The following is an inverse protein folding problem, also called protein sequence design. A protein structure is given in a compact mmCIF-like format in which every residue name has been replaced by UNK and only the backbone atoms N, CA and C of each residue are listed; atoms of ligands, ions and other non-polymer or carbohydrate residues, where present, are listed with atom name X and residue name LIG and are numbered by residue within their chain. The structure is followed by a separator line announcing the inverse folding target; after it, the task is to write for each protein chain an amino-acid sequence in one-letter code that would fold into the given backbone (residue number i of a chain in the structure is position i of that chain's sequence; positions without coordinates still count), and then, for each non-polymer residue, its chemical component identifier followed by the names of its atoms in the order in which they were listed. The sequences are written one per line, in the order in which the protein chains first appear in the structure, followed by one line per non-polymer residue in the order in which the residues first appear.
data_IF_664758927199
#
_entry.id   IF_664758927199
#
_cell.length_a   1.000
_cell.length_b   1.000
_cell.length_c   1.000
_cell.angle_alpha   90.00
_cell.angle_beta   90.00
_cell.angle_gamma   90.00
#
_symmetry.space_group_name_H-M   'P 1'
#
loop_
_entity.id
_entity.type
_entity.pdbx_description
1 polymer ?
#
# COMPACT_ATOMS: atom_id res chain seq x y z
N UNK A 1 4.19 52.91 29.63
CA UNK A 1 2.82 52.05 29.05
C UNK A 1 2.87 51.68 27.77
N UNK A 2 3.55 52.19 26.94
CA UNK A 2 3.56 51.46 25.15
C UNK A 2 4.06 50.33 25.34
N UNK A 3 5.22 50.29 26.06
CA UNK A 3 6.08 48.70 25.38
C UNK A 3 4.96 47.71 26.33
N UNK A 4 4.16 48.18 27.57
CA UNK A 4 3.49 46.76 27.98
C UNK A 4 2.43 46.31 26.50
N UNK A 5 2.07 47.48 26.16
CA UNK A 5 0.98 47.11 25.15
C UNK A 5 1.27 45.90 24.15
N UNK A 6 2.74 46.61 23.74
CA UNK A 6 3.37 45.63 22.39
C UNK A 6 3.67 44.22 23.00
N UNK A 7 3.77 43.78 24.40
CA UNK A 7 3.65 42.25 24.45
C UNK A 7 2.86 41.89 24.18
N UNK A 8 2.15 42.64 25.43
CA UNK A 8 0.64 41.50 25.21
C UNK A 8 -0.30 41.63 23.71
N UNK A 9 0.30 42.20 22.87
CA UNK A 9 -0.22 41.94 21.49
C UNK A 9 0.38 40.78 20.90
N UNK A 10 1.68 40.61 21.09
CA UNK A 10 2.63 39.29 20.81
C UNK A 10 1.98 38.15 21.17
N UNK A 11 1.54 38.25 22.95
CA UNK A 11 0.73 37.36 23.31
C UNK A 11 -0.51 36.51 22.97
N UNK A 12 -1.18 37.35 22.66
CA UNK A 12 -2.70 37.22 21.96
C UNK A 12 -2.52 36.54 20.37
N UNK A 13 -1.21 37.04 19.47
CA UNK A 13 -1.39 36.76 18.25
C UNK A 13 -0.99 35.30 18.30
N UNK A 14 -0.01 34.44 19.43
CA UNK A 14 0.38 33.09 19.44
C UNK A 14 -0.95 32.08 20.08
N UNK A 15 -1.97 33.04 20.31
CA UNK A 15 -3.28 31.39 20.79
C UNK A 15 -3.86 31.10 19.53
N UNK A 16 -3.84 31.68 18.39
CA UNK A 16 -4.89 31.78 17.32
C UNK A 16 -4.58 30.50 16.65
N UNK A 17 -3.00 29.47 16.69
CA UNK A 17 -3.04 28.39 15.98
C UNK A 17 -3.51 27.08 16.55
N UNK A 18 -4.51 26.67 16.88
CA UNK A 18 -5.12 25.92 17.03
C UNK A 18 -6.09 25.27 16.27
N UNK A 19 -5.55 24.48 15.70
CA UNK A 19 -6.38 24.09 14.18
C UNK A 19 -7.60 23.06 14.70
N UNK A 20 -9.03 23.75 14.59
CA UNK A 20 -9.81 23.02 14.84
C UNK A 20 -10.00 21.53 14.24
N UNK A 21 -10.09 20.29 14.69
CA UNK A 21 -9.95 19.22 14.09
C UNK A 21 -11.67 19.00 13.62
N UNK A 22 -11.86 18.73 12.16
CA UNK A 22 -13.25 18.56 11.62
C UNK A 22 -13.99 17.97 12.65
N UNK A 23 -14.71 17.36 12.82
CA UNK A 23 -15.41 16.34 13.18
C UNK A 23 -15.74 15.20 12.10
N UNK A 24 -15.08 14.39 12.53
CA UNK A 24 -15.80 12.85 12.09
C UNK A 24 -16.89 13.01 10.76
N UNK A 25 -16.67 12.82 9.66
CA UNK A 25 -18.07 12.59 8.82
C UNK A 25 -18.55 11.27 8.48
N UNK A 26 -19.68 10.69 8.34
CA UNK A 26 -19.69 9.03 8.52
C UNK A 26 -19.94 9.83 6.77
N UNK A 27 -19.34 8.63 5.87
CA UNK A 27 -19.90 8.45 4.64
C UNK A 27 -20.07 6.80 4.06
N UNK A 28 -20.49 6.68 2.92
CA UNK A 28 -20.94 5.49 2.07
C UNK A 28 -20.33 4.00 2.79
N UNK A 29 -19.00 3.91 3.39
CA UNK A 29 -18.25 3.11 3.91
C UNK A 29 -17.59 3.38 5.40
N UNK A 30 -17.80 4.52 5.66
CA UNK A 30 -17.02 4.85 6.84
C UNK A 30 -17.83 5.30 8.17
N UNK A 31 -18.54 4.54 8.71
CA UNK A 31 -19.47 5.07 9.93
C UNK A 31 -18.86 5.86 11.21
N UNK A 32 -18.65 7.28 11.44
CA UNK A 32 -18.10 7.67 12.51
C UNK A 32 -18.74 7.70 13.96
N UNK A 33 -18.16 7.15 14.42
CA UNK A 33 -18.46 7.15 15.98
C UNK A 33 -17.77 8.14 16.89
N UNK A 34 -18.54 9.24 16.90
CA UNK A 34 -18.67 10.30 18.02
C UNK A 34 -19.14 10.36 19.08
N UNK A 35 -19.78 9.47 19.98
CA UNK A 35 -19.75 9.46 21.03
C UNK A 35 -18.60 8.49 21.57
N UNK A 36 -18.15 8.65 22.84
CA UNK A 36 -16.96 8.09 23.62
C UNK A 36 -17.46 6.83 23.43
N UNK A 37 -18.74 6.02 22.94
CA UNK A 37 -18.37 4.60 22.89
C UNK A 37 -17.55 3.87 22.16
N UNK A 38 -16.93 2.78 23.01
CA UNK A 38 -16.05 1.94 22.11
C UNK A 38 -16.63 1.14 21.22
N UNK A 39 -15.55 1.10 19.86
CA UNK A 39 -16.18 0.58 18.95
C UNK A 39 -16.34 -0.86 19.17
N UNK A 40 -17.69 -1.56 18.68
CA UNK A 40 -18.13 -3.23 18.66
C UNK A 40 -17.09 -3.43 18.06
N UNK A 41 -16.65 -4.93 18.58
CA UNK A 41 -15.88 -5.89 18.25
C UNK A 41 -16.29 -6.67 17.16
N UNK A 42 -15.76 -7.10 16.31
CA UNK A 42 -15.37 -7.66 14.51
C UNK A 42 -16.27 -8.43 15.14
N UNK A 43 -17.24 -9.09 13.76
CA UNK A 43 -17.63 -10.49 13.78
C UNK A 43 -16.82 -10.96 12.91
N UNK A 44 -16.90 -12.91 12.98
CA UNK A 44 -16.27 -13.63 12.24
C UNK A 44 -16.11 -13.11 10.61
N UNK A 45 -17.55 -12.88 10.30
CA UNK A 45 -17.35 -12.44 9.02
C UNK A 45 -16.57 -11.41 8.36
N UNK A 46 -16.48 -10.46 9.65
CA UNK A 46 -15.94 -8.82 9.71
C UNK A 46 -14.16 -9.62 9.45
N UNK A 47 -13.92 -10.38 9.94
CA UNK A 47 -12.33 -10.79 10.22
C UNK A 47 -11.68 -11.50 8.92
N UNK A 48 -12.78 -12.31 8.78
CA UNK A 48 -12.68 -13.23 7.34
C UNK A 48 -12.97 -12.27 5.54
N UNK A 49 -13.16 -11.16 6.13
CA UNK A 49 -13.44 -10.26 4.60
C UNK A 49 -13.31 -10.85 3.29
N UNK A 50 -13.92 -10.72 2.52
CA UNK A 50 -13.75 -11.42 0.99
C UNK A 50 -13.09 -10.96 0.64
N UNK A 51 -11.72 -11.91 0.43
CA UNK A 51 -11.05 -11.27 -0.16
C UNK A 51 -10.37 -11.68 -1.45
N UNK A 52 -9.99 -10.19 -2.18
CA UNK A 52 -9.68 -10.54 -3.55
C UNK A 52 -9.00 -11.66 -4.17
N UNK A 53 -9.39 -12.28 -5.22
CA UNK A 53 -8.18 -13.33 -5.42
C UNK A 53 -7.02 -12.90 -5.93
N UNK A 54 -6.67 -13.96 -5.43
CA UNK A 54 -4.97 -13.70 -5.78
C UNK A 54 -4.90 -14.36 -7.24
N UNK A 55 -4.52 -13.76 -8.14
CA UNK A 55 -4.13 -13.73 -9.64
C UNK A 55 -2.48 -13.88 -9.92
N UNK A 56 -2.51 -15.23 -10.83
CA UNK A 56 -1.23 -15.35 -11.43
C UNK A 56 -0.57 -14.78 -12.32
N UNK A 57 0.27 -14.22 -12.41
CA UNK A 57 1.17 -13.23 -13.14
C UNK A 57 2.25 -13.74 -14.43
N UNK A 58 2.92 -12.81 -15.50
CA UNK A 58 4.18 -13.29 -15.77
C UNK A 58 5.02 -13.74 -14.80
N UNK A 59 6.12 -14.17 -14.89
CA UNK A 59 7.40 -14.61 -13.84
C UNK A 59 7.27 -14.69 -12.68
N UNK A 60 5.76 -15.22 -12.15
CA UNK A 60 5.10 -16.25 -10.67
C UNK A 60 6.16 -17.08 -10.90
N UNK A 61 6.07 -17.65 -9.54
CA UNK A 61 6.44 -19.08 -9.33
C UNK A 61 5.58 -19.86 -8.30
N UNK A 62 5.50 -20.86 -9.10
CA UNK A 62 4.06 -21.66 -8.60
C UNK A 62 4.52 -23.38 -8.55
N UNK A 63 3.77 -23.68 -7.34
CA UNK A 63 3.90 -25.19 -7.26
C UNK A 63 2.62 -26.26 -7.36
N UNK A 64 3.00 -27.33 -8.20
CA UNK A 64 2.24 -28.23 -9.28
C UNK A 64 2.20 -29.35 -8.26
N UNK A 65 1.13 -29.91 -7.37
CA UNK A 65 1.02 -31.44 -6.65
C UNK A 65 0.04 -31.87 -7.91
N UNK A 66 0.47 -32.80 -8.05
CA UNK A 66 -0.56 -34.08 -8.66
C UNK A 66 -0.51 -35.19 -7.74
N UNK A 67 -1.80 -35.43 -7.58
CA UNK A 67 -2.18 -36.62 -6.70
C UNK A 67 -1.76 -38.04 -6.87
N UNK A 68 -0.80 -39.07 -6.46
CA UNK A 68 -0.25 -40.16 -6.49
C UNK A 68 0.66 -40.01 -7.88
N UNK A 69 1.09 -39.14 -8.47
CA UNK A 69 2.19 -38.25 -9.44
C UNK A 69 3.11 -38.01 -9.45
N UNK A 70 3.82 -38.57 -8.74
CA UNK A 70 5.19 -37.40 -7.94
C UNK A 70 5.68 -37.13 -8.76
N UNK A 71 6.11 -37.93 -10.24
CA UNK A 71 6.82 -37.52 -11.01
C UNK A 71 6.32 -36.01 -11.95
N UNK A 72 4.73 -35.51 -11.89
CA UNK A 72 4.23 -34.47 -12.43
C UNK A 72 4.32 -33.44 -10.84
N UNK A 73 4.56 -33.33 -10.03
CA UNK A 73 4.50 -32.64 -8.47
C UNK A 73 6.02 -32.37 -8.59
N UNK A 74 5.76 -30.56 -9.38
CA UNK A 74 7.05 -29.53 -9.12
C UNK A 74 6.94 -28.45 -9.13
N UNK A 75 7.94 -27.68 -9.05
CA UNK A 75 7.87 -25.96 -9.16
C UNK A 75 8.07 -25.74 -10.51
N UNK A 76 7.08 -24.51 -10.83
CA UNK A 76 7.47 -23.72 -12.18
C UNK A 76 7.15 -22.55 -12.40
N UNK A 77 7.91 -21.99 -13.09
CA UNK A 77 7.66 -20.80 -13.36
C UNK A 77 7.34 -20.25 -14.55
N UNK A 78 5.77 -19.55 -14.33
CA UNK A 78 5.01 -18.78 -15.38
C UNK A 78 5.89 -17.84 -16.43
N UNK A 79 5.96 -18.30 -17.89
CA UNK A 79 7.20 -17.39 -18.80
C UNK A 79 6.70 -15.68 -19.16
N UNK A 80 7.01 -15.49 -19.62
CA UNK A 80 6.52 -13.62 -20.09
C UNK A 80 5.46 -13.83 -20.69
N UNK A 81 5.15 -14.97 -21.19
CA UNK A 81 3.43 -14.75 -22.19
C UNK A 81 2.44 -15.17 -21.29
N UNK A 82 2.62 -15.75 -20.09
CA UNK A 82 1.59 -15.92 -18.64
C UNK A 82 1.37 -17.08 -18.86
N UNK A 83 2.10 -18.20 -19.34
CA UNK A 83 2.12 -19.75 -19.37
C UNK A 83 2.53 -20.55 -18.97
N UNK A 84 2.48 -21.47 -18.44
CA UNK A 84 3.10 -22.69 -18.03
C UNK A 84 2.98 -23.68 -19.14
N UNK A 85 4.57 -24.95 -19.12
CA UNK A 85 4.69 -25.89 -19.61
C UNK A 85 5.05 -26.94 -18.41
N UNK A 86 3.82 -28.11 -19.12
CA UNK A 86 3.59 -28.93 -18.11
C UNK A 86 3.92 -30.68 -18.79
N UNK A 87 4.72 -31.40 -18.30
CA UNK A 87 4.97 -32.95 -18.88
C UNK A 87 3.19 -32.73 -19.29
N UNK A 88 3.02 -34.02 -20.06
CA UNK A 88 1.69 -34.31 -20.45
C UNK A 88 0.53 -33.56 -20.62
N UNK A 89 0.46 -32.77 -19.74
CA UNK A 89 -0.52 -31.96 -20.08
C UNK A 89 -0.39 -30.47 -21.15
N UNK A 90 0.49 -30.27 -21.58
CA UNK A 90 1.43 -29.23 -22.68
C UNK A 90 1.61 -28.02 -21.91
N UNK A 91 1.32 -27.22 -22.74
CA UNK A 91 1.00 -25.48 -22.69
C UNK A 91 -0.73 -24.69 -22.14
N UNK A 92 -0.45 -24.46 -20.47
CA UNK A 92 -1.64 -23.69 -20.41
C UNK A 92 -1.22 -22.41 -19.93
N UNK A 93 -2.16 -21.98 -20.09
CA UNK A 93 -2.83 -20.25 -20.04
C UNK A 93 -2.56 -20.06 -18.42
N UNK A 94 -1.88 -19.14 -17.49
CA UNK A 94 -2.38 -18.90 -16.04
C UNK A 94 -2.55 -17.43 -16.10
N UNK A 95 -2.05 -16.60 -16.92
CA UNK A 95 -2.03 -15.04 -16.45
C UNK A 95 -3.49 -14.71 -16.82
N UNK A 96 -3.72 -13.76 -15.09
CA UNK A 96 -4.76 -13.75 -14.75
C UNK A 96 -5.85 -14.71 -14.23
N UNK A 97 -5.63 -16.02 -13.83
CA UNK A 97 -6.03 -16.86 -13.29
C UNK A 97 -5.98 -17.33 -11.75
N UNK A 98 -6.96 -17.91 -10.90
CA UNK A 98 -5.95 -17.90 -9.50
C UNK A 98 -5.68 -19.43 -9.65
N UNK A 99 -5.09 -19.29 -8.52
CA UNK A 99 -4.84 -21.22 -8.33
C UNK A 99 -5.29 -22.30 -8.86
N UNK A 100 -6.82 -22.00 -8.26
CA UNK A 100 -7.64 -23.50 -8.58
C UNK A 100 -7.95 -23.55 -9.79
N UNK A 101 -8.37 -21.94 -10.67
CA UNK A 101 -8.59 -22.40 -12.03
C UNK A 101 -7.62 -22.63 -12.99
N UNK A 102 -6.38 -22.81 -12.24
CA UNK A 102 -4.94 -23.07 -13.31
C UNK A 102 -5.19 -25.11 -12.47
N UNK A 103 -5.34 -25.39 -11.31
CA UNK A 103 -5.25 -26.57 -11.64
C UNK A 103 -6.55 -27.38 -12.04
N UNK A 104 -7.61 -26.75 -11.97
CA UNK A 104 -8.62 -27.29 -12.74
C UNK A 104 -8.37 -27.44 -14.38
N UNK A 105 -7.66 -26.15 -14.66
CA UNK A 105 -7.26 -26.63 -16.26
C UNK A 105 -6.08 -27.56 -16.69
N UNK A 106 -4.94 -28.02 -15.85
CA UNK A 106 -4.18 -28.73 -15.71
C UNK A 106 -5.03 -30.01 -15.40
N UNK A 107 -6.18 -30.35 -14.51
CA UNK A 107 -6.88 -31.72 -14.56
C UNK A 107 -7.37 -31.60 -15.72
N UNK A 108 -7.96 -30.58 -16.52
CA UNK A 108 -8.85 -31.18 -17.28
C UNK A 108 -7.81 -31.62 -18.62
N UNK A 109 -6.73 -31.13 -18.67
CA UNK A 109 -5.80 -31.47 -19.66
C UNK A 109 -5.17 -32.63 -19.87
N UNK A 110 -4.92 -33.55 -18.21
CA UNK A 110 -4.75 -35.02 -18.10
C UNK A 110 -5.39 -35.60 -18.06
N UNK A 111 -7.14 -35.37 -18.14
CA UNK A 111 -8.14 -36.16 -17.68
C UNK A 111 -8.60 -36.99 -19.01
N UNK A 112 -8.70 -38.72 -18.86
CA UNK A 112 -8.80 -39.65 -19.63
C UNK A 112 -7.33 -39.66 -21.03
N UNK A 113 -6.53 -38.77 -20.73
CA UNK A 113 -5.57 -39.36 -21.85
C UNK A 113 -4.38 -39.81 -21.10
N UNK A 114 -4.12 -39.52 -19.87
CA UNK A 114 -2.64 -40.01 -19.38
C UNK A 114 -3.10 -40.26 -17.70
N UNK A 115 -4.63 -39.93 -17.21
CA UNK A 115 -4.97 -40.18 -15.84
C UNK A 115 -6.23 -40.23 -15.80
N UNK A 116 -7.30 -41.16 -15.40
CA UNK A 116 -8.29 -41.12 -15.72
C UNK A 116 -9.08 -40.43 -14.29
N UNK A 117 -8.68 -39.93 -13.21
CA UNK A 117 -9.03 -39.22 -11.92
C UNK A 117 -7.56 -38.39 -11.74
N UNK A 118 -6.95 -37.67 -11.85
CA UNK A 118 -6.61 -36.47 -11.61
C UNK A 118 -6.89 -35.55 -10.52
N UNK A 119 -5.88 -35.56 -9.63
CA UNK A 119 -6.30 -34.35 -8.71
C UNK A 119 -5.27 -33.78 -8.53
N UNK A 120 -5.47 -32.09 -8.34
CA UNK A 120 -4.06 -31.33 -8.45
C UNK A 120 -4.52 -29.77 -7.86
N UNK A 121 -3.33 -29.90 -7.17
CA UNK A 121 -3.56 -28.71 -6.19
C UNK A 121 -2.18 -27.70 -6.87
N UNK A 122 -2.39 -26.48 -7.08
CA UNK A 122 -1.71 -25.33 -7.34
C UNK A 122 -1.38 -24.38 -6.22
N UNK A 123 -0.49 -24.20 -5.87
CA UNK A 123 0.07 -23.35 -4.91
C UNK A 123 1.31 -22.26 -5.02
N UNK A 124 0.43 -20.40 -5.16
CA UNK A 124 1.62 -20.11 -5.68
C UNK A 124 2.92 -19.87 -4.41
N UNK A 125 4.03 -20.02 -5.02
CA UNK A 125 5.10 -20.06 -4.42
C UNK A 125 5.67 -18.46 -4.11
N UNK A 126 5.72 -17.54 -5.13
CA UNK A 126 6.53 -16.01 -4.87
C UNK A 126 5.93 -15.54 -6.06
N UNK A 127 4.86 -14.43 -6.11
CA UNK A 127 4.63 -13.15 -7.13
C UNK A 127 5.59 -12.07 -7.42
N UNK A 128 5.72 -12.09 -8.52
CA UNK A 128 6.60 -10.65 -8.81
C UNK A 128 5.69 -9.88 -9.41
N UNK A 129 4.31 -9.77 -9.64
CA UNK A 129 3.19 -9.63 -10.67
C UNK A 129 2.18 -8.75 -9.66
N UNK A 130 2.68 -9.51 -8.23
CA UNK A 130 1.33 -8.84 -7.44
C UNK A 130 1.95 -7.70 -6.68
N UNK A 131 2.47 -6.84 -7.21
CA UNK A 131 3.77 -5.61 -6.66
C UNK A 131 2.97 -4.06 -6.64
N UNK A 132 3.04 -3.17 -5.54
CA UNK A 132 2.52 -2.18 -5.92
C UNK A 132 4.23 -1.65 -5.46
N UNK A 133 4.39 -0.10 -6.45
CA UNK A 133 5.79 0.21 -6.06
C UNK A 133 5.56 1.92 -5.10
N UNK A 134 6.63 1.88 -4.46
CA UNK A 134 6.45 3.20 -3.12
C UNK A 134 7.27 3.92 -3.28
N UNK A 135 7.07 5.12 -3.85
CA UNK A 135 8.31 6.03 -4.33
C UNK A 135 7.76 7.30 -4.11
N UNK A 136 9.12 7.92 -3.46
CA UNK A 136 9.19 9.93 -2.73
C UNK A 136 9.75 9.67 -1.49
N UNK A 137 8.87 10.25 -0.90
CA UNK A 137 9.25 10.56 0.82
C UNK A 137 8.05 9.72 1.56
N UNK A 138 8.91 8.14 1.84
CA UNK A 138 8.49 7.38 2.76
C UNK A 138 9.98 6.91 3.47
N UNK A 139 9.99 6.16 3.94
CA UNK A 139 11.30 5.86 4.86
C UNK A 139 12.15 4.60 4.02
N UNK A 140 11.52 3.72 3.32
CA UNK A 140 11.72 2.46 2.49
C UNK A 140 10.81 2.77 1.06
N UNK A 141 11.77 3.49 0.26
CA UNK A 141 10.87 3.73 -1.34
C UNK A 141 10.97 1.99 -1.61
N UNK A 142 10.66 1.39 -2.62
CA UNK A 142 10.54 0.07 -3.58
C UNK A 142 9.24 -0.25 -4.08
N UNK A 143 9.62 -1.73 -3.94
CA UNK A 143 8.42 -2.75 -4.19
C UNK A 143 8.04 -3.52 -3.21
N UNK A 144 6.93 -3.57 -2.88
CA UNK A 144 6.19 -4.17 -1.62
C UNK A 144 4.95 -4.84 -2.58
N UNK A 145 4.84 -6.61 -1.87
CA UNK A 145 3.62 -7.46 -2.45
C UNK A 145 2.36 -6.56 -2.03
N UNK A 146 1.63 -6.84 -2.65
CA UNK A 146 -0.25 -6.05 -3.33
C UNK A 146 -0.76 -7.58 -1.74
N UNK A 147 -1.21 -7.36 -0.89
CA UNK A 147 -2.54 -8.52 -0.09
C UNK A 147 -3.53 -8.61 -0.62
N UNK A 148 -4.40 -8.85 -0.30
CA UNK A 148 -5.59 -8.93 -0.97
C UNK A 148 -6.71 -7.61 0.30
N UNK A 149 -5.96 -7.29 0.98
CA UNK A 149 -6.98 -6.07 1.62
C UNK A 149 -5.69 -4.69 1.70
N UNK A 150 -4.78 -4.61 0.85
CA UNK A 150 -3.98 -3.69 0.83
C UNK A 150 -4.66 -2.30 0.45
N UNK A 151 -4.57 -1.43 1.15
CA UNK A 151 -5.16 0.11 1.34
C UNK A 151 -3.88 1.03 1.14
N UNK A 152 -3.51 2.03 0.98
CA UNK A 152 -2.74 3.46 0.67
C UNK A 152 -2.32 3.41 2.50
N UNK A 153 -2.90 3.66 3.09
CA UNK A 153 -2.47 3.39 5.10
C UNK A 153 -1.54 1.85 5.18
N UNK A 154 -2.01 1.24 4.34
CA UNK A 154 -1.23 -0.23 4.85
C UNK A 154 -0.13 -0.26 3.87
N UNK A 155 0.19 0.08 2.70
CA UNK A 155 1.54 0.76 1.39
C UNK A 155 2.29 1.53 2.50
N UNK A 156 2.07 2.48 2.60
CA UNK A 156 2.89 3.38 3.37
C UNK A 156 3.05 2.99 4.35
N UNK A 157 2.55 2.11 5.26
CA UNK A 157 3.23 1.43 6.36
C UNK A 157 4.27 0.47 6.23
N UNK A 158 3.35 -0.51 4.92
CA UNK A 158 4.92 -1.29 4.38
C UNK A 158 6.00 -0.81 4.01
N UNK A 159 6.30 0.68 3.63
CA UNK A 159 7.40 0.84 3.82
C UNK A 159 7.81 1.81 4.87
N UNK A 160 7.71 1.51 5.67
CA UNK A 160 8.10 2.05 6.81
C UNK A 160 7.23 3.23 7.30
N UNK A 161 6.37 3.99 6.87
CA UNK A 161 5.88 5.00 7.16
C UNK A 161 6.39 5.89 6.28
N UNK A 162 5.75 7.23 6.54
CA UNK A 162 6.13 8.62 5.83
C UNK A 162 7.44 9.36 6.51
N UNK A 163 8.55 9.48 5.79
CA UNK A 163 9.50 10.23 6.05
C UNK A 163 9.50 11.81 6.65
N UNK A 164 10.03 12.43 7.31
CA UNK A 164 10.23 13.48 8.17
C UNK A 164 10.34 14.82 6.97
N UNK A 165 10.24 14.57 5.94
CA UNK A 165 9.69 15.94 5.02
C UNK A 165 8.89 15.78 3.94
N UNK A 166 8.16 14.29 4.07
CA UNK A 166 6.77 13.83 3.17
C UNK A 166 5.85 15.13 3.60
N UNK A 167 4.94 15.24 2.37
CA UNK A 167 4.18 16.39 2.47
C UNK A 167 2.54 15.12 2.53
N UNK A 168 1.61 15.21 3.39
CA UNK A 168 0.77 14.16 4.04
C UNK A 168 -0.23 14.75 3.03
N UNK A 169 -0.64 15.46 2.45
CA UNK A 169 -2.15 15.71 1.73
C UNK A 169 -1.46 16.17 0.10
N UNK A 170 -0.20 15.71 -0.16
CA UNK A 170 0.33 14.96 -1.22
C UNK A 170 1.03 13.85 -1.76
N UNK A 171 -0.16 13.30 -1.51
CA UNK A 171 -0.03 11.71 -2.18
C UNK A 171 -0.68 11.29 -3.59
N UNK A 172 0.10 10.51 -4.36
CA UNK A 172 -0.42 10.47 -5.56
C UNK A 172 -0.39 9.09 -5.85
N UNK A 173 -1.87 8.22 -6.30
CA UNK A 173 -1.80 7.05 -6.78
C UNK A 173 -1.99 7.42 -8.17
N UNK A 174 -0.56 6.11 -9.19
CA UNK A 174 -0.79 6.55 -10.39
C UNK A 174 -1.25 4.63 -10.91
N UNK A 175 -2.51 4.84 -11.49
CA UNK A 175 -2.97 3.59 -12.16
C UNK A 175 -3.14 3.63 -12.95
N UNK A 176 -3.39 2.06 -14.01
CA UNK A 176 -3.60 1.97 -15.22
C UNK A 176 -5.67 1.03 -15.37
N UNK A 177 -5.66 2.07 -15.98
CA UNK A 177 -7.10 1.33 -15.87
C UNK A 177 -7.83 1.35 -17.62
N UNK A 178 -8.15 0.18 -18.16
CA UNK A 178 -8.05 0.07 -19.43
C UNK A 178 -7.44 0.74 -20.00
N UNK A 179 -6.46 0.18 -20.26
CA UNK A 179 -5.24 0.90 -21.09
C UNK A 179 -4.80 2.66 -20.75
N UNK A 180 -5.67 3.14 -19.96
CA UNK A 180 -5.58 4.62 -19.51
C UNK A 180 -4.52 5.28 -18.05
N UNK A 181 -3.66 5.56 -18.28
CA UNK A 181 -3.10 6.05 -17.28
C UNK A 181 -4.00 7.01 -16.52
N UNK A 182 -4.48 6.49 -14.66
CA UNK A 182 -5.06 7.80 -14.22
C UNK A 182 -4.12 8.27 -13.17
N UNK A 183 -4.43 8.79 -12.31
CA UNK A 183 -3.92 9.63 -11.20
C UNK A 183 -4.82 10.17 -10.06
N UNK A 184 -4.86 9.86 -9.04
CA UNK A 184 -5.45 10.23 -7.97
C UNK A 184 -4.60 10.73 -6.77
N UNK A 185 -4.81 12.43 -6.55
CA UNK A 185 -4.38 13.00 -5.58
C UNK A 185 -5.25 12.69 -3.49
N UNK A 186 -4.53 11.83 -3.34
CA UNK A 186 -5.27 11.97 -1.90
C UNK A 186 -4.62 12.30 -0.75
N UNK A 187 -5.32 13.07 0.47
CA UNK A 187 -4.64 13.61 1.99
C UNK A 187 -4.84 12.51 2.80
N UNK A 188 -3.56 11.77 3.13
CA UNK A 188 -3.27 10.45 3.60
C UNK A 188 -3.51 11.31 5.37
N UNK A 189 -3.56 12.56 5.78
CA UNK A 189 -3.85 13.15 7.05
C UNK A 189 -5.37 12.79 7.30
N UNK A 190 -5.78 13.52 6.60
CA UNK A 190 -7.59 13.43 6.37
C UNK A 190 -7.54 11.79 6.54
N UNK A 191 -7.48 10.99 5.79
CA UNK A 191 -7.71 9.60 6.06
C UNK A 191 -7.69 9.36 6.98
N UNK A 192 -5.85 9.22 7.82
CA UNK A 192 -5.89 9.09 9.50
C UNK A 192 -6.99 9.44 10.15
N UNK A 193 -7.49 10.65 9.95
CA UNK A 193 -8.29 11.17 10.62
C UNK A 193 -9.85 10.67 10.56
N UNK A 194 -9.94 9.97 9.71
CA UNK A 194 -11.08 9.35 9.09
C UNK A 194 -12.29 10.46 8.37
N UNK A 195 -11.66 11.52 7.85
CA UNK A 195 -12.16 12.30 7.24
C UNK A 195 -12.48 11.56 5.59
N UNK A 196 -11.95 10.47 5.13
CA UNK A 196 -11.82 10.08 4.17
C UNK A 196 -11.76 8.82 3.88
N UNK A 197 -12.61 7.84 3.31
CA UNK A 197 -12.26 6.36 2.78
C UNK A 197 -10.78 6.15 2.31
N UNK A 198 -9.78 4.58 3.19
CA UNK A 198 -8.98 4.54 2.96
C UNK A 198 -9.10 3.85 1.69
N UNK A 199 -8.25 4.48 0.78
CA UNK A 199 -8.39 3.96 -1.14
C UNK A 199 -7.98 2.72 -1.19
N UNK A 200 -8.33 1.80 -1.67
CA UNK A 200 -7.38 0.14 -2.04
C UNK A 200 -6.51 0.02 -3.16
N UNK A 201 -5.50 -0.48 -2.59
CA UNK A 201 -4.50 -0.24 -3.74
C UNK A 201 -4.24 -2.09 -4.41
N UNK A 202 -4.06 -1.77 -5.33
CA UNK A 202 -4.20 -2.94 -6.37
C UNK A 202 -2.52 -2.82 -7.20
N UNK A 203 -2.27 -3.93 -7.79
CA UNK A 203 -0.97 -4.66 -8.39
C UNK A 203 -0.74 -3.51 -9.10
N UNK A 204 0.64 -2.97 -9.31
CA UNK A 204 0.95 -2.72 -10.71
C UNK A 204 0.47 -1.22 -10.16
N UNK A 205 -0.18 -0.35 -8.98
CA UNK A 205 0.11 0.69 -8.86
C UNK A 205 1.78 1.49 -8.57
N UNK A 206 1.62 2.54 -8.54
CA UNK A 206 2.56 3.48 -8.58
C UNK A 206 1.75 4.62 -7.78
N UNK A 207 2.05 4.84 -5.77
CA UNK A 207 2.14 5.84 -4.98
C UNK A 207 3.90 6.47 -5.20
N UNK A 208 2.96 7.79 -5.13
CA UNK A 208 4.54 8.71 -5.14
C UNK A 208 4.04 9.56 -3.70
N UNK A 209 4.82 9.76 -2.43
CA UNK A 209 4.85 10.69 -1.97
C UNK A 209 5.52 12.01 -1.69
N UNK A 210 4.61 13.19 -2.01
CA UNK A 210 5.57 14.05 -2.01
C UNK A 210 6.16 15.24 -1.32
N UNK A 211 6.85 15.73 -1.40
CA UNK A 211 8.15 16.67 -0.55
C UNK A 211 7.89 17.91 -0.38
N UNK A 212 8.10 18.14 1.08
CA UNK A 212 7.72 19.48 1.77
C UNK A 212 8.97 20.50 1.68
N UNK A 213 9.08 20.88 1.05
CA UNK A 213 10.80 21.94 0.46
C UNK A 213 10.96 22.98 1.90
N UNK A 214 9.45 23.08 2.52
CA UNK A 214 9.07 24.34 3.76
C UNK A 214 10.03 23.31 5.36
N UNK A 215 10.10 22.56 5.08
CA UNK A 215 9.93 21.31 6.11
C UNK A 215 11.66 21.04 6.45
N UNK A 216 11.99 21.18 5.19
CA UNK A 216 13.28 20.94 5.04
C UNK A 216 14.67 21.97 5.22
N UNK A 217 14.02 23.21 4.38
CA UNK A 217 14.66 24.73 4.81
C UNK A 217 14.57 25.02 6.06
N UNK A 218 13.26 24.83 6.55
CA UNK A 218 13.23 25.43 8.23
C UNK A 218 14.18 24.54 9.01
N UNK A 219 14.76 22.64 9.07
CA UNK A 219 15.25 22.54 9.44
C UNK A 219 17.09 22.48 9.46
N UNK A 220 17.50 22.94 8.12
CA UNK A 220 18.48 23.46 7.67
C UNK A 220 18.91 24.89 8.39
N UNK A 221 17.93 25.93 8.37
CA UNK A 221 18.13 27.08 9.64
C UNK A 221 18.32 27.16 10.82
N UNK A 222 17.88 26.37 11.28
CA UNK A 222 17.28 25.41 12.50
C UNK A 222 18.77 24.84 13.17
N UNK A 223 19.68 24.16 11.68
CA UNK A 223 20.44 23.38 11.98
C UNK A 223 21.73 24.19 12.18
N UNK A 224 21.70 25.46 11.98
CA UNK A 224 23.30 26.54 11.72
C UNK A 224 22.61 27.24 12.42
N UNK A 225 21.80 27.64 13.36
CA UNK A 225 21.11 28.65 14.13
C UNK A 225 21.77 29.03 15.38
N UNK A 226 22.78 27.27 15.94
CA UNK A 226 23.81 27.59 16.97
C UNK A 226 25.00 28.31 16.54
N UNK A 227 25.42 27.68 15.42
CA UNK A 227 26.38 28.44 14.74
C UNK A 227 26.77 29.53 14.70
N UNK A 228 25.69 30.45 14.06
CA UNK A 228 25.61 32.01 14.08
C UNK A 228 25.34 32.78 15.31
N UNK A 229 25.03 31.70 16.50
CA UNK A 229 25.15 32.16 17.91
C UNK A 229 26.05 32.52 18.89
N UNK A 230 27.07 31.63 18.28
CA UNK A 230 28.52 31.93 18.93
C UNK A 230 29.30 32.85 18.77
N UNK A 231 29.45 33.88 17.67
CA UNK A 231 30.45 34.89 18.16
C UNK A 231 29.41 36.11 18.90
N UNK A 232 28.10 36.31 18.76
CA UNK A 232 27.48 36.93 19.40
C UNK A 232 28.12 36.98 21.15
N UNK A 233 28.10 35.89 21.85
CA UNK A 233 28.11 35.40 23.01
C UNK A 233 29.78 35.78 23.25
N UNK A 234 30.76 35.48 22.51
CA UNK A 234 32.03 36.26 22.23
C UNK A 234 32.32 37.34 22.59
N UNK A 235 31.34 38.51 22.24
CA UNK A 235 31.16 39.95 22.05
C UNK A 235 30.48 40.81 23.39
N UNK A 236 29.90 40.02 24.21
CA UNK A 236 29.30 40.12 25.06
C UNK A 236 29.53 39.99 26.39
N UNK A 237 31.11 39.08 26.72
CA UNK A 237 31.81 38.80 27.54
C UNK A 237 33.28 39.47 27.07
#
# INVERSE_FOLDING_TARGET
MRKICYVLAITIALSACGGRREPLQSSARLTAVTDNSVLPAPDRTDLTAADRPSLVGPLDTIQVDVFNVPDLTREMQVDASGRISMPLAGTIDARGKTAAEIADAIEAALRGRYIRNPEVTVNIKSSVSQVVTIDGQVVEPGLYPVTNQMTLIRAIASAKGLSEFARQNDVVILRTVNGRKMAGLYDVEAIRQGLYDDPPIYANDLIVVGDSPQRRMFRDIVSVAPLLAAPLIAILQ
#
